data_IF_128351620180
#
_entry.id   IF_128351620180
#
_cell.length_a   1.000
_cell.length_b   1.000
_cell.length_c   1.000
_cell.angle_alpha   90.00
_cell.angle_beta   90.00
_cell.angle_gamma   90.00
#
_symmetry.space_group_name_H-M   'P 1'
#
loop_
_entity.id
_entity.type
_entity.pdbx_description
1 polymer ?
#
# COMPACT_ATOMS: atom_id res chain seq x y z
N UNK A 1 31.18 -6.64 -21.59
CA UNK A 1 29.84 -6.04 -22.31
C UNK A 1 28.66 -5.51 -21.45
N UNK A 2 28.09 -4.01 -21.88
CA UNK A 2 27.26 -3.40 -21.49
C UNK A 2 26.82 -3.53 -20.20
N UNK A 3 26.75 -2.47 -19.19
CA UNK A 3 25.79 -1.90 -18.22
C UNK A 3 24.69 -2.20 -18.43
N UNK A 4 23.82 -2.01 -17.04
CA UNK A 4 21.72 -1.57 -16.58
C UNK A 4 20.86 -2.40 -16.74
N UNK A 5 20.65 -2.79 -15.70
CA UNK A 5 19.42 -2.80 -15.46
C UNK A 5 19.48 -1.69 -14.82
N UNK A 6 17.97 -0.72 -15.52
CA UNK A 6 17.56 0.01 -15.03
C UNK A 6 16.19 -0.05 -13.78
N UNK A 7 16.62 -0.46 -12.57
CA UNK A 7 15.42 -0.12 -11.45
C UNK A 7 14.95 0.98 -11.85
N UNK A 8 13.58 0.78 -12.28
CA UNK A 8 12.40 1.86 -12.31
C UNK A 8 12.40 2.31 -10.68
N UNK A 9 13.14 3.31 -10.22
CA UNK A 9 13.22 3.40 -8.78
C UNK A 9 11.65 4.60 -9.16
N UNK A 10 10.82 3.95 -8.64
CA UNK A 10 9.32 4.80 -8.60
C UNK A 10 9.91 6.07 -7.49
N UNK A 11 9.74 7.07 -8.25
CA UNK A 11 9.97 8.50 -7.64
C UNK A 11 8.32 8.29 -6.16
N UNK A 12 9.43 8.03 -4.66
CA UNK A 12 8.55 8.32 -4.03
C UNK A 12 9.10 9.87 -3.76
N UNK A 13 8.19 10.45 -3.95
CA UNK A 13 8.09 12.40 -3.81
C UNK A 13 8.11 12.23 -2.34
N UNK A 14 9.28 12.46 -1.66
CA UNK A 14 9.31 12.83 -0.47
C UNK A 14 8.41 13.36 0.59
N UNK A 15 7.37 13.63 0.01
CA UNK A 15 5.95 14.14 0.64
C UNK A 15 4.86 13.78 1.02
N UNK A 16 4.97 13.13 2.39
CA UNK A 16 3.39 12.90 2.91
C UNK A 16 2.53 12.30 2.55
N UNK A 17 3.03 11.05 1.43
CA UNK A 17 1.70 9.87 1.59
C UNK A 17 2.00 8.96 2.41
N UNK A 18 0.78 8.74 3.58
CA UNK A 18 0.98 7.89 4.33
C UNK A 18 0.01 8.25 5.40
N UNK A 19 -0.04 9.72 5.88
CA UNK A 19 -0.77 9.88 6.88
C UNK A 19 -1.28 11.17 6.36
N UNK A 20 -2.84 11.45 6.23
CA UNK A 20 -3.30 12.37 6.45
C UNK A 20 -3.64 13.16 7.85
N UNK A 21 -3.88 12.51 8.46
CA UNK A 21 -3.84 13.76 10.04
C UNK A 21 -3.03 13.49 10.54
N UNK A 22 -2.57 15.21 10.88
CA UNK A 22 -1.73 15.75 11.60
C UNK A 22 -1.30 14.83 13.04
N UNK A 23 -2.11 14.80 13.74
CA UNK A 23 -2.46 14.25 15.14
C UNK A 23 -2.18 12.72 14.77
N UNK A 24 -2.56 11.96 13.49
CA UNK A 24 -1.82 10.23 13.56
C UNK A 24 -0.46 10.22 14.01
N UNK A 25 0.14 9.29 14.81
CA UNK A 25 1.14 8.85 15.07
C UNK A 25 1.43 7.86 13.56
N UNK A 26 2.81 8.06 13.23
CA UNK A 26 3.68 6.67 12.38
C UNK A 26 3.74 5.56 13.24
N UNK A 27 2.94 4.35 13.52
CA UNK A 27 2.97 3.23 14.03
C UNK A 27 2.28 2.08 13.18
N UNK A 28 2.77 1.01 13.90
CA UNK A 28 2.08 -0.21 13.48
C UNK A 28 0.77 -0.52 13.70
N UNK A 29 -0.27 -0.60 12.96
CA UNK A 29 -1.70 -0.52 13.28
C UNK A 29 -2.39 -1.91 13.06
N UNK A 30 -2.99 -3.00 14.10
CA UNK A 30 -3.81 -3.58 13.61
C UNK A 30 -5.18 -3.54 13.80
N UNK A 31 -5.99 -3.69 12.94
CA UNK A 31 -7.38 -3.48 12.18
C UNK A 31 -8.34 -4.18 11.87
N UNK A 32 -9.53 -3.51 11.30
CA UNK A 32 -10.53 -3.55 10.69
C UNK A 32 -10.75 -3.09 9.32
N UNK A 33 -10.76 -3.31 8.27
CA UNK A 33 -10.45 -2.34 7.00
C UNK A 33 -12.33 -2.00 7.23
N UNK A 34 -12.55 -0.96 6.81
CA UNK A 34 -13.77 -0.31 6.99
C UNK A 34 -13.72 0.44 5.71
N UNK A 35 -13.13 0.97 4.92
CA UNK A 35 -13.39 1.41 3.57
C UNK A 35 -12.33 1.19 2.78
N UNK A 36 -12.14 1.10 1.37
CA UNK A 36 -11.17 1.70 0.97
C UNK A 36 -12.01 2.35 -0.29
N UNK A 37 -11.21 3.51 -0.85
CA UNK A 37 -11.81 4.50 -1.81
C UNK A 37 -10.81 5.15 -3.01
N UNK A 38 -11.38 4.68 -3.78
CA UNK A 38 -10.30 4.99 -5.06
C UNK A 38 -10.69 6.35 -5.66
N UNK A 39 -9.14 7.11 -6.20
CA UNK A 39 -9.81 8.23 -6.63
C UNK A 39 -8.49 8.63 -7.83
N UNK A 40 -9.02 9.37 -8.59
CA UNK A 40 -8.20 9.53 -9.94
C UNK A 40 -7.68 11.15 -9.51
N UNK A 41 -6.50 11.29 -9.39
CA UNK A 41 -5.72 12.80 -9.31
C UNK A 41 -4.49 13.00 -10.30
N UNK A 42 -3.95 14.04 -10.62
CA UNK A 42 -2.61 14.27 -11.24
C UNK A 42 -2.07 14.79 -10.37
N UNK A 43 -0.76 14.23 -10.97
CA UNK A 43 0.51 14.35 -10.30
C UNK A 43 1.19 15.61 -10.80
N UNK A 44 2.51 16.05 -10.01
CA UNK A 44 3.25 17.82 -10.64
C UNK A 44 3.53 18.21 -11.88
N UNK A 45 3.35 16.83 -12.89
CA UNK A 45 3.41 16.86 -14.27
C UNK A 45 2.15 17.14 -14.77
N UNK A 46 0.40 16.99 -14.27
CA UNK A 46 -0.56 17.16 -15.09
C UNK A 46 -0.58 15.06 -15.36
N UNK A 47 -0.04 14.34 -15.03
CA UNK A 47 -0.09 13.35 -15.42
C UNK A 47 -1.21 12.54 -14.52
N UNK A 48 -2.18 11.49 -15.34
CA UNK A 48 -3.11 11.09 -13.79
C UNK A 48 -2.34 10.14 -13.05
N UNK A 49 -2.63 9.91 -11.83
CA UNK A 49 -2.21 8.77 -11.11
C UNK A 49 -3.36 8.31 -10.45
N UNK A 50 -3.00 6.73 -9.47
CA UNK A 50 -4.60 6.52 -8.74
C UNK A 50 -4.28 7.07 -6.89
N UNK A 51 -5.04 7.56 -6.35
CA UNK A 51 -5.20 7.84 -5.48
C UNK A 51 -6.18 6.70 -4.61
N UNK A 52 -5.41 5.38 -3.49
CA UNK A 52 -6.15 4.80 -2.65
C UNK A 52 -6.28 5.65 -0.86
N UNK A 53 -7.29 5.59 -0.55
CA UNK A 53 -7.69 5.88 1.03
C UNK A 53 -8.35 4.60 1.65
N UNK A 54 -7.10 4.11 2.70
CA UNK A 54 -7.68 3.18 3.48
C UNK A 54 -8.01 3.42 4.73
N UNK A 55 -9.44 2.84 4.97
CA UNK A 55 -10.04 3.26 6.50
C UNK A 55 -9.71 2.05 7.13
N UNK A 56 -9.08 2.48 8.23
CA UNK A 56 -8.94 0.68 9.24
C UNK A 56 -9.52 1.65 10.68
N UNK A 57 -10.23 0.06 11.05
CA UNK A 57 -10.71 0.72 12.82
C UNK A 57 -9.71 -0.19 13.45
N UNK A 58 -9.39 0.40 14.47
CA UNK A 58 -8.45 0.07 15.44
C UNK A 58 -9.62 0.41 16.77
N UNK A 59 -10.41 -0.77 17.49
CA UNK A 59 -11.05 -0.44 18.53
C UNK A 59 -12.10 0.27 18.62
N UNK A 60 -12.33 1.88 19.11
CA UNK A 60 -12.99 2.79 18.65
C UNK A 60 -12.13 4.13 17.63
N UNK A 61 -11.28 3.55 17.45
CA UNK A 61 -10.44 4.93 16.52
C UNK A 61 -10.32 4.44 14.96
N UNK A 62 -10.52 5.31 14.42
CA UNK A 62 -10.30 5.42 12.46
C UNK A 62 -9.11 5.95 12.44
N UNK A 63 -8.37 5.22 11.74
CA UNK A 63 -7.14 5.36 10.83
C UNK A 63 -7.01 5.47 9.75
N UNK A 64 -6.71 6.37 8.93
CA UNK A 64 -6.66 6.86 7.40
C UNK A 64 -5.50 7.05 6.97
N UNK A 65 -5.14 5.80 6.01
CA UNK A 65 -3.72 6.05 5.04
C UNK A 65 -3.83 6.28 3.62
N UNK A 66 -3.36 6.99 3.03
CA UNK A 66 -3.03 7.41 1.43
C UNK A 66 -2.23 6.72 0.88
N UNK A 67 -2.33 5.88 -0.31
CA UNK A 67 -1.29 5.64 -1.21
C UNK A 67 -1.54 6.37 -2.63
N UNK A 68 -0.19 7.19 -3.02
CA UNK A 68 -0.79 7.43 -4.27
C UNK A 68 0.60 6.44 -5.43
N UNK A 69 -0.38 6.31 -6.56
CA UNK A 69 0.82 5.76 -7.36
C UNK A 69 0.16 5.30 -8.81
N UNK A 70 0.89 5.07 -9.54
CA UNK A 70 0.60 4.34 -11.00
C UNK A 70 0.48 3.03 -11.24
N UNK A 71 -0.86 2.49 -10.64
CA UNK A 71 -0.64 0.71 -10.83
C UNK A 71 -1.98 0.04 -12.12
N UNK A 72 -1.38 -1.03 -12.53
CA UNK A 72 -1.79 -1.80 -13.62
C UNK A 72 -3.08 -2.60 -13.24
N UNK A 73 -3.72 -2.68 -11.75
CA UNK A 73 -4.76 -3.24 -11.18
C UNK A 73 -5.42 -2.60 -10.38
N UNK A 74 -6.80 -2.82 -9.55
CA UNK A 74 -7.22 -1.92 -8.83
C UNK A 74 -6.80 -2.77 -6.81
N UNK A 75 -6.40 -2.33 -6.67
CA UNK A 75 -6.29 -2.54 -5.02
C UNK A 75 -7.81 -2.93 -4.55
N UNK A 76 -8.89 -2.55 -4.76
CA UNK A 76 -10.50 -2.98 -4.30
C UNK A 76 -10.73 -4.34 -4.42
N UNK A 77 -10.21 -4.87 -5.68
CA UNK A 77 -10.22 -6.01 -6.20
C UNK A 77 -9.13 -7.01 -5.12
N UNK A 78 -8.75 -6.82 -4.34
CA UNK A 78 -8.00 -7.54 -3.23
C UNK A 78 -8.05 -7.21 -1.49
N UNK A 79 -8.73 -6.08 -1.64
CA UNK A 79 -9.13 -5.98 -0.27
C UNK A 79 -10.73 -5.21 -0.42
N UNK A 80 -11.61 -5.69 0.95
CA UNK A 80 -12.71 -5.86 0.93
C UNK A 80 -13.02 -5.05 2.73
N UNK A 81 -14.21 -4.52 2.92
CA UNK A 81 -14.36 -4.03 4.27
C UNK A 81 -14.86 -5.48 4.91
N UNK A 82 -14.48 -5.48 6.12
CA UNK A 82 -14.11 -6.72 6.80
C UNK A 82 -13.06 -7.01 7.13
N UNK A 83 -11.85 -6.91 5.89
CA UNK A 83 -10.66 -7.51 6.01
C UNK A 83 -10.06 -7.56 7.58
N UNK A 84 -9.66 -7.83 7.88
CA UNK A 84 -8.24 -8.10 9.09
C UNK A 84 -7.29 -7.56 8.49
N UNK A 85 -6.64 -6.31 8.82
CA UNK A 85 -5.54 -5.80 8.17
C UNK A 85 -4.17 -4.94 9.28
N UNK A 86 -3.01 -5.37 8.76
CA UNK A 86 -2.36 -4.88 9.40
C UNK A 86 -0.90 -3.60 8.89
N UNK A 87 -1.29 -2.51 8.95
CA UNK A 87 -0.76 -1.51 8.29
C UNK A 87 0.68 -1.19 9.44
N UNK A 88 1.89 -1.35 8.59
CA UNK A 88 3.14 -1.39 9.39
C UNK A 88 3.42 0.26 8.90
N UNK A 89 4.18 0.43 10.08
CA UNK A 89 4.89 2.23 9.93
C UNK A 89 5.57 2.27 8.82
N UNK A 90 5.56 3.60 8.35
CA UNK A 90 6.00 3.69 7.16
C UNK A 90 5.81 3.37 6.04
N UNK A 91 4.99 2.65 5.85
CA UNK A 91 4.06 2.02 4.47
C UNK A 91 2.63 3.00 4.25
N UNK A 92 2.00 2.59 2.74
CA UNK A 92 1.41 3.41 2.76
C UNK A 92 0.10 2.43 2.44
N UNK A 93 0.29 1.24 2.30
CA UNK A 93 -0.68 0.22 2.06
C UNK A 93 -0.80 -0.95 3.28
N UNK A 94 -1.71 -1.14 3.61
CA UNK A 94 -1.55 -2.09 4.98
C UNK A 94 -1.54 -3.82 4.08
N UNK A 95 -1.08 -4.24 5.03
CA UNK A 95 -1.07 -5.76 4.60
C UNK A 95 -2.02 -6.86 5.20
N UNK A 96 -3.20 -7.72 4.42
CA UNK A 96 -4.47 -8.41 4.73
C UNK A 96 -3.46 -9.67 5.77
N UNK A 97 -4.46 -9.80 6.77
CA UNK A 97 -4.32 -11.02 7.61
C UNK A 97 -5.15 -12.12 7.20
N UNK A 98 -4.08 -13.35 7.44
CA UNK A 98 -4.90 -14.68 6.97
C UNK A 98 -5.01 -14.94 5.83
N UNK A 99 -4.69 -14.09 4.87
CA UNK A 99 -5.13 -13.95 3.10
C UNK A 99 -3.76 -15.78 2.67
N UNK A 100 -5.05 -16.62 2.61
CA UNK A 100 -4.64 -17.66 1.63
C UNK A 100 -4.22 -18.08 0.35
N UNK A 101 -4.07 -17.10 -0.19
CA UNK A 101 -3.76 -16.66 -2.18
C UNK A 101 -1.96 -16.76 -1.94
N UNK A 102 -2.12 -17.12 -3.65
CA UNK A 102 -0.59 -17.08 -4.53
C UNK A 102 -0.41 -15.73 -4.44
N UNK A 103 -1.33 -14.68 -4.51
CA UNK A 103 -0.78 -13.56 -4.49
C UNK A 103 -0.92 -12.65 -3.28
N UNK A 104 -0.03 -11.41 -3.29
CA UNK A 104 -0.26 -10.61 -2.20
C UNK A 104 0.04 -9.01 -2.83
N UNK A 105 -0.62 -8.19 -2.31
CA UNK A 105 -0.34 -6.38 -2.82
C UNK A 105 1.48 -6.32 -1.78
N UNK A 106 2.05 -5.88 -2.57
CA UNK A 106 3.27 -5.59 -1.62
C UNK A 106 2.92 -3.85 -1.06
N UNK A 107 3.44 -3.68 -0.10
CA UNK A 107 2.62 -3.01 0.77
C UNK A 107 3.55 -1.09 0.93
N UNK A 108 4.35 -1.29 -0.07
CA UNK A 108 5.29 -0.13 -0.58
C UNK A 108 4.68 0.22 -1.94
N UNK A 109 4.65 -0.58 -2.73
CA UNK A 109 4.21 0.25 -4.09
C UNK A 109 2.99 -0.16 -4.72
N UNK A 110 2.55 -1.05 -3.97
CA UNK A 110 1.38 -1.77 -4.50
C UNK A 110 1.02 -2.79 -5.76
N UNK A 111 2.22 -2.91 -6.02
CA UNK A 111 2.12 -4.22 -7.35
C UNK A 111 1.45 -5.93 -6.38
N UNK A 112 1.16 -6.65 -7.58
CA UNK A 112 0.83 -7.49 -7.15
C UNK A 112 2.11 -8.68 -6.97
N UNK A 113 2.48 -9.04 -6.19
CA UNK A 113 4.02 -10.40 -5.71
C UNK A 113 3.49 -11.56 -5.52
N UNK A 114 4.33 -12.56 -5.46
CA UNK A 114 3.84 -13.87 -5.22
C UNK A 114 4.00 -13.90 -3.47
N UNK A 115 2.62 -14.73 -3.04
CA UNK A 115 3.02 -14.50 -1.86
C UNK A 115 4.15 -15.07 -0.88
N UNK A 116 4.49 -16.02 -2.08
CA UNK A 116 6.01 -16.83 -1.63
C UNK A 116 7.30 -15.97 -1.95
N UNK A 117 7.41 -14.77 -2.13
CA UNK A 117 8.37 -14.16 -2.65
C UNK A 117 9.02 -13.06 -1.00
N UNK A 118 10.49 -12.99 -1.06
CA UNK A 118 10.70 -11.98 0.29
C UNK A 118 10.90 -11.05 0.11
N UNK A 119 10.70 -10.68 -1.31
CA UNK A 119 11.23 -9.15 -1.44
C UNK A 119 10.13 -8.60 -2.76
N UNK A 120 9.55 -7.67 -2.89
CA UNK A 120 9.06 -7.29 -4.46
C UNK A 120 10.03 -6.70 -5.68
N UNK A 121 9.53 -7.79 -6.18
CA UNK A 121 10.38 -7.68 -7.29
C UNK A 121 10.70 -6.05 -8.14
N UNK A 122 9.45 -5.32 -8.08
CA UNK A 122 8.87 -3.82 -8.41
C UNK A 122 10.30 -2.31 -7.74
N UNK A 123 10.15 -2.86 -6.57
CA UNK A 123 10.60 -2.10 -5.80
C UNK A 123 11.41 -2.15 -4.83
N UNK A 124 11.70 -3.76 -4.39
CA UNK A 124 12.67 -4.56 -3.37
C UNK A 124 11.94 -4.57 -2.23
N UNK A 125 10.76 -4.03 -1.49
CA UNK A 125 10.37 -4.04 -0.32
C UNK A 125 10.50 -5.18 -0.38
N UNK A 126 10.43 -5.66 1.39
CA UNK A 126 10.69 -6.94 2.04
C UNK A 126 9.12 -7.32 1.86
N UNK A 127 8.43 -8.55 1.69
CA UNK A 127 7.27 -8.83 1.83
C UNK A 127 7.19 -8.93 3.18
N UNK A 128 5.83 -8.53 3.87
CA UNK A 128 5.33 -9.28 5.45
C UNK A 128 3.99 -10.28 5.49
N UNK A 129 4.38 -10.78 4.98
CA UNK A 129 3.00 -11.73 5.49
C UNK A 129 2.55 -11.94 6.61
N UNK A 130 1.50 -11.54 7.25
CA UNK A 130 0.73 -12.28 8.76
C UNK A 130 -0.01 -13.37 8.18
N UNK A 131 0.91 -14.94 8.51
CA UNK A 131 0.35 -16.04 8.97
C UNK A 131 -1.14 -16.19 10.14
#
# INVERSE_FOLDING_TARGET
MTKAAKGRRFLREESKDGIVNKKQKDHTYRGVLQEIKLQSIENSRGAPICQYVFVIRQKWRLNIFIFKGVLEHDLRQFFSPGDRVTHYKGFPIPVKRGSIGPLTVCMDCGQLVKSSAHSCPYCGCVIHLEG
#
